data_IF_688477728555
#
_entry.id   IF_688477728555
#
_cell.length_a   1.000
_cell.length_b   1.000
_cell.length_c   1.000
_cell.angle_alpha   90.00
_cell.angle_beta   90.00
_cell.angle_gamma   90.00
#
_symmetry.space_group_name_H-M   'P 1'
#
loop_
_entity.id
_entity.type
_entity.pdbx_description
1 polymer ?
#
# COMPACT_ATOMS: atom_id res chain seq x y z
N UNK A 1 -24.73 -98.18 -3.45
CA UNK A 1 -25.57 -98.37 -2.58
C UNK A 1 -25.15 -97.36 -1.52
N UNK A 2 -25.99 -96.48 -0.62
CA UNK A 2 -25.85 -95.27 0.13
C UNK A 2 -26.29 -94.20 -0.27
N UNK A 3 -27.32 -93.21 -0.16
CA UNK A 3 -27.34 -91.96 -0.05
C UNK A 3 -26.85 -91.26 0.91
N UNK A 4 -25.95 -90.02 0.98
CA UNK A 4 -25.73 -89.06 1.93
C UNK A 4 -26.11 -87.75 1.81
N UNK A 5 -27.72 -87.57 2.04
CA UNK A 5 -28.03 -86.20 2.43
C UNK A 5 -27.12 -85.30 3.62
N UNK A 6 -26.54 -84.48 3.30
CA UNK A 6 -25.96 -83.60 4.30
C UNK A 6 -27.17 -82.37 3.77
N UNK A 7 -27.80 -82.00 4.84
CA UNK A 7 -28.64 -80.70 5.04
C UNK A 7 -27.97 -79.95 4.91
N UNK A 8 -27.69 -78.36 4.26
CA UNK A 8 -27.49 -77.24 4.42
C UNK A 8 -28.24 -76.48 4.64
N UNK A 9 -28.92 -76.45 5.98
CA UNK A 9 -29.63 -75.63 6.36
C UNK A 9 -29.66 -75.29 7.68
N UNK A 10 -28.67 -75.06 8.94
CA UNK A 10 -29.40 -74.57 9.89
C UNK A 10 -27.82 -73.40 10.67
N UNK A 11 -27.26 -72.68 9.84
CA UNK A 11 -26.19 -71.66 10.77
C UNK A 11 -27.49 -70.45 10.61
N UNK A 12 -28.32 -70.09 11.92
CA UNK A 12 -29.26 -68.96 11.74
C UNK A 12 -28.40 -67.97 12.68
N UNK A 13 -27.46 -68.09 12.69
CA UNK A 13 -26.19 -67.30 13.49
C UNK A 13 -25.56 -66.55 11.98
N UNK A 14 -25.41 -67.06 10.83
CA UNK A 14 -24.51 -66.38 10.05
C UNK A 14 -26.04 -65.47 9.11
N UNK A 15 -27.06 -65.67 8.80
CA UNK A 15 -28.46 -65.40 8.75
C UNK A 15 -28.45 -63.68 9.17
N UNK A 16 -28.49 -63.94 10.62
CA UNK A 16 -28.09 -62.67 11.64
C UNK A 16 -27.78 -62.01 10.97
N UNK A 17 -26.23 -61.98 11.15
CA UNK A 17 -25.12 -60.87 11.28
C UNK A 17 -25.37 -60.83 9.68
N UNK A 18 -25.57 -61.26 8.72
CA UNK A 18 -26.02 -60.78 7.31
C UNK A 18 -26.79 -60.23 7.18
N UNK A 19 -28.01 -60.21 7.72
CA UNK A 19 -29.17 -59.69 7.89
C UNK A 19 -28.64 -57.87 8.95
N UNK A 20 -27.96 -58.11 10.20
CA UNK A 20 -27.55 -57.21 10.79
C UNK A 20 -26.39 -56.16 9.61
N UNK A 21 -25.45 -56.55 8.78
CA UNK A 21 -24.65 -55.56 7.98
C UNK A 21 -25.59 -55.40 7.12
N UNK A 22 -26.91 -56.07 6.54
CA UNK A 22 -27.49 -55.48 5.60
C UNK A 22 -27.88 -53.85 6.03
N UNK A 23 -28.78 -54.15 7.20
CA UNK A 23 -29.34 -52.97 7.77
C UNK A 23 -28.13 -51.74 8.30
N UNK A 24 -27.37 -52.20 8.55
CA UNK A 24 -26.28 -51.44 9.01
C UNK A 24 -25.78 -50.48 7.73
N UNK A 25 -25.93 -51.33 6.58
CA UNK A 25 -25.39 -50.78 5.01
C UNK A 25 -26.53 -49.89 4.60
N UNK A 26 -27.85 -50.26 4.88
CA UNK A 26 -28.87 -49.48 4.19
C UNK A 26 -28.95 -48.25 5.56
N UNK A 27 -28.74 -48.13 6.84
CA UNK A 27 -28.64 -47.05 7.40
C UNK A 27 -27.52 -46.31 7.28
N UNK A 28 -26.36 -46.28 7.19
CA UNK A 28 -25.34 -45.22 6.33
C UNK A 28 -25.71 -45.26 4.84
N UNK A 29 -26.48 -45.50 3.90
CA UNK A 29 -26.88 -45.16 2.69
C UNK A 29 -27.76 -44.42 3.33
N UNK A 30 -28.89 -44.46 3.71
CA UNK A 30 -29.59 -43.42 4.63
C UNK A 30 -29.13 -42.42 5.34
N UNK A 31 -28.24 -42.71 5.98
CA UNK A 31 -27.63 -41.15 6.73
C UNK A 31 -26.54 -40.35 6.14
N UNK A 32 -25.72 -41.01 4.43
CA UNK A 32 -25.36 -40.22 3.64
C UNK A 32 -26.46 -39.47 2.77
N UNK A 33 -27.42 -40.04 2.19
CA UNK A 33 -28.47 -39.68 1.52
C UNK A 33 -28.89 -38.20 2.36
N UNK A 34 -29.49 -38.49 3.92
CA UNK A 34 -29.59 -37.04 3.74
C UNK A 34 -28.26 -36.19 4.48
N UNK A 35 -27.41 -36.66 5.14
CA UNK A 35 -26.07 -35.69 5.01
C UNK A 35 -25.46 -35.12 4.10
N UNK A 36 -25.52 -35.58 2.49
CA UNK A 36 -25.33 -34.87 1.64
C UNK A 36 -25.77 -33.42 1.39
N UNK A 37 -27.34 -33.54 1.26
CA UNK A 37 -27.31 -32.27 1.02
C UNK A 37 -27.72 -31.12 1.77
N UNK A 38 -27.72 -31.78 3.39
CA UNK A 38 -26.90 -30.52 4.27
C UNK A 38 -25.67 -29.88 4.28
N UNK A 39 -24.56 -31.27 3.61
CA UNK A 39 -23.16 -30.24 3.32
C UNK A 39 -23.11 -29.72 2.17
N UNK A 40 -23.80 -30.31 1.54
CA UNK A 40 -23.82 -29.68 -0.18
C UNK A 40 -24.44 -27.97 0.02
N UNK A 41 -25.55 -28.03 1.29
CA UNK A 41 -26.71 -26.66 0.96
C UNK A 41 -25.93 -25.79 1.82
N UNK A 42 -25.13 -26.33 2.94
CA UNK A 42 -24.31 -25.10 3.77
C UNK A 42 -23.17 -24.73 3.25
N UNK A 43 -22.65 -25.17 2.12
CA UNK A 43 -21.29 -24.74 1.27
C UNK A 43 -22.10 -24.09 0.53
N UNK A 44 -23.17 -24.58 -0.53
CA UNK A 44 -23.71 -23.35 -1.46
C UNK A 44 -23.96 -22.35 -1.30
N UNK A 45 -24.93 -22.04 0.11
CA UNK A 45 -25.62 -21.48 0.99
C UNK A 45 -24.41 -20.28 1.63
N UNK A 46 -23.32 -20.28 1.68
CA UNK A 46 -22.14 -20.08 2.75
C UNK A 46 -21.84 -19.47 1.44
N UNK A 47 -21.15 -19.79 0.25
CA UNK A 47 -20.67 -19.52 -0.64
C UNK A 47 -21.40 -18.48 -1.74
N UNK A 48 -23.14 -18.58 -1.90
CA UNK A 48 -23.83 -17.30 -1.81
C UNK A 48 -23.89 -16.13 -1.31
N UNK A 49 -23.81 -16.07 0.28
CA UNK A 49 -23.58 -15.32 1.14
C UNK A 49 -22.29 -14.40 0.67
N UNK A 50 -21.35 -15.36 0.42
CA UNK A 50 -20.02 -14.68 1.11
C UNK A 50 -20.05 -13.88 -0.34
N UNK A 51 -20.15 -14.49 -1.72
CA UNK A 51 -20.17 -13.92 -3.03
C UNK A 51 -21.26 -12.46 -2.97
N UNK A 52 -22.26 -12.37 -2.20
CA UNK A 52 -23.46 -11.35 -2.04
C UNK A 52 -22.70 -10.06 -1.26
N UNK A 53 -22.11 -11.04 -0.26
CA UNK A 53 -21.12 -10.05 0.58
C UNK A 53 -20.34 -8.96 -0.15
N UNK A 54 -19.27 -10.43 -0.95
CA UNK A 54 -18.40 -8.95 -1.50
C UNK A 54 -18.71 -8.16 -2.55
N UNK A 55 -19.86 -8.87 -3.23
CA UNK A 55 -20.64 -7.84 -4.40
C UNK A 55 -21.26 -6.68 -3.66
N UNK A 56 -21.52 -6.53 -2.18
CA UNK A 56 -21.81 -5.39 -1.47
C UNK A 56 -20.73 -4.56 -1.04
N UNK A 57 -20.01 -4.96 -0.60
CA UNK A 57 -18.59 -4.68 -0.19
C UNK A 57 -18.16 -3.62 -1.20
N UNK A 58 -17.73 -4.34 -2.56
CA UNK A 58 -17.62 -3.53 -3.39
C UNK A 58 -18.20 -2.25 -4.00
N UNK A 59 -19.41 -2.58 -4.17
CA UNK A 59 -20.60 -1.46 -4.47
C UNK A 59 -20.30 -0.56 -3.02
N UNK A 60 -20.32 -0.84 -2.02
CA UNK A 60 -20.27 0.36 -1.20
C UNK A 60 -18.81 0.93 -1.33
N UNK A 61 -17.55 0.34 -1.26
CA UNK A 61 -16.51 1.10 -1.42
C UNK A 61 -16.78 1.92 -2.80
N UNK A 62 -17.21 1.51 -4.32
CA UNK A 62 -17.24 2.13 -5.03
C UNK A 62 -18.56 3.98 -4.94
N UNK A 63 -19.36 3.77 -3.94
CA UNK A 63 -20.03 4.36 -3.29
C UNK A 63 -19.68 5.48 -2.93
N UNK A 64 -18.55 4.70 -1.72
CA UNK A 64 -17.79 6.08 -1.00
C UNK A 64 -16.86 6.44 -1.62
N UNK A 65 -15.85 6.11 -2.58
CA UNK A 65 -15.51 6.70 -3.24
C UNK A 65 -15.52 7.70 -4.01
N UNK A 66 -17.36 7.60 -4.24
CA UNK A 66 -17.28 8.66 -5.52
C UNK A 66 -18.79 9.37 -4.51
N UNK A 67 -18.53 9.35 -3.18
CA UNK A 67 -19.46 10.39 -2.82
C UNK A 67 -19.13 11.79 -2.83
N UNK A 68 -19.47 12.71 -2.21
CA UNK A 68 -19.07 14.15 -2.43
C UNK A 68 -19.17 14.59 -0.90
N UNK A 69 -18.38 15.20 -0.38
CA UNK A 69 -18.11 16.28 0.63
C UNK A 69 -18.87 17.52 -0.09
N UNK A 70 -20.09 18.20 0.82
CA UNK A 70 -20.60 19.30 0.29
C UNK A 70 -19.35 20.59 0.94
N UNK A 71 -19.21 20.24 1.76
CA UNK A 71 -18.11 21.58 2.35
C UNK A 71 -16.62 20.80 3.25
N UNK A 72 -15.49 20.95 3.11
CA UNK A 72 -14.48 20.56 3.89
C UNK A 72 -13.70 21.91 4.43
N UNK A 73 -13.28 21.87 5.71
CA UNK A 73 -12.49 22.83 5.59
C UNK A 73 -11.66 22.39 6.83
N UNK A 74 -10.13 23.17 6.15
CA UNK A 74 -8.98 22.72 7.32
C UNK A 74 -8.31 24.23 7.55
N UNK A 75 -7.12 24.42 8.34
CA UNK A 75 -6.46 25.21 8.57
C UNK A 75 -4.69 25.15 8.37
N UNK A 76 -4.09 25.54 7.75
CA UNK A 76 -2.71 24.79 7.20
C UNK A 76 -1.87 25.42 8.48
N UNK A 77 -1.04 24.92 9.28
CA UNK A 77 -0.31 25.30 9.97
C UNK A 77 -0.72 25.56 11.22
N UNK A 78 -2.40 25.22 11.48
CA UNK A 78 -2.91 25.73 12.64
C UNK A 78 -2.72 25.03 13.73
N UNK A 79 -2.26 24.20 14.21
CA UNK A 79 -1.88 23.15 15.61
C UNK A 79 -0.16 24.06 15.80
N UNK A 80 0.41 24.36 14.95
CA UNK A 80 1.95 25.57 15.67
C UNK A 80 1.97 27.02 15.28
N UNK A 81 0.33 27.72 14.88
CA UNK A 81 0.46 28.76 15.32
C UNK A 81 -0.69 28.74 16.92
N UNK A 82 -1.22 27.79 17.19
CA UNK A 82 -1.44 27.49 18.70
C UNK A 82 -1.01 27.23 19.21
N UNK A 83 0.23 26.51 19.00
CA UNK A 83 1.79 26.59 20.04
C UNK A 83 2.36 27.76 20.00
N UNK A 84 2.85 28.46 18.91
CA UNK A 84 2.89 29.65 18.87
C UNK A 84 2.40 30.70 19.89
N UNK A 85 0.96 30.97 19.48
CA UNK A 85 -0.15 32.05 20.05
C UNK A 85 -0.41 31.86 21.87
N UNK A 86 0.23 30.41 22.05
CA UNK A 86 0.74 29.97 23.44
C UNK A 86 -1.14 30.53 24.28
N UNK A 87 -1.13 31.44 25.54
CA UNK A 87 -2.21 31.98 26.62
C UNK A 87 -3.10 32.95 25.10
N UNK A 88 -3.16 33.01 24.26
CA UNK A 88 -3.46 34.01 23.07
C UNK A 88 -4.61 33.05 22.39
N UNK A 89 -4.14 31.90 22.22
CA UNK A 89 -4.81 30.80 21.45
C UNK A 89 -6.56 30.67 21.61
N UNK A 90 -7.11 31.14 22.93
CA UNK A 90 -8.62 31.03 22.87
C UNK A 90 -9.24 32.11 22.85
N UNK A 91 -8.33 33.02 22.18
CA UNK A 91 -8.76 34.65 21.96
C UNK A 91 -9.96 34.56 20.77
N UNK A 92 -11.28 34.96 20.71
CA UNK A 92 -11.95 34.95 19.63
C UNK A 92 -11.25 35.76 18.53
N UNK A 93 -10.30 37.26 18.35
CA UNK A 93 -9.88 37.60 17.57
C UNK A 93 -8.54 36.87 16.92
N UNK A 94 -8.01 35.81 17.57
CA UNK A 94 -7.38 35.25 17.20
C UNK A 94 -7.88 33.95 16.43
N UNK A 95 -9.09 33.17 17.06
CA UNK A 95 -9.32 32.22 16.07
C UNK A 95 -9.84 32.29 14.84
N UNK A 96 -10.99 33.98 15.09
CA UNK A 96 -11.07 34.68 13.41
C UNK A 96 -10.21 35.26 12.74
N UNK A 97 -9.10 35.26 12.98
CA UNK A 97 -7.70 35.86 12.22
C UNK A 97 -6.95 34.51 11.73
N UNK A 98 -7.08 33.59 12.45
CA UNK A 98 -6.42 31.92 12.21
C UNK A 98 -7.20 31.54 10.90
N UNK A 99 -8.84 31.13 11.29
CA UNK A 99 -9.69 30.61 9.96
C UNK A 99 -9.44 31.98 9.08
N UNK A 100 -9.70 33.27 9.05
CA UNK A 100 -9.88 33.97 7.73
C UNK A 100 -8.39 34.09 7.12
N UNK A 101 -7.15 34.17 7.40
CA UNK A 101 -5.45 33.80 6.69
C UNK A 101 -5.21 32.69 6.28
N UNK A 102 -5.25 31.45 6.94
CA UNK A 102 -4.99 30.69 7.10
C UNK A 102 -6.28 28.98 6.91
N UNK A 103 -7.30 29.59 6.89
CA UNK A 103 -8.58 28.83 6.78
C UNK A 103 -8.86 28.34 5.62
N UNK A 104 -8.70 26.99 4.91
CA UNK A 104 -8.96 26.62 3.25
C UNK A 104 -10.93 26.10 3.29
N UNK A 105 -11.48 26.45 2.15
CA UNK A 105 -12.81 25.77 2.08
C UNK A 105 -12.53 24.68 0.80
N UNK A 106 -12.94 23.54 0.71
CA UNK A 106 -13.06 22.93 -0.22
C UNK A 106 -14.26 22.40 -0.90
N UNK A 107 -14.95 22.53 -1.84
CA UNK A 107 -16.40 22.37 -2.28
C UNK A 107 -16.90 21.60 -3.35
N UNK A 108 -17.39 20.56 -2.35
CA UNK A 108 -18.25 19.08 -3.78
C UNK A 108 -16.83 18.52 -4.41
N UNK A 109 -16.02 17.98 -3.60
CA UNK A 109 -15.16 17.13 -3.82
C UNK A 109 -15.46 16.15 -3.50
N UNK A 110 -14.98 15.02 -4.22
CA UNK A 110 -15.24 13.25 -3.92
C UNK A 110 -14.39 12.79 -2.71
N UNK A 111 -15.38 11.85 -1.48
CA UNK A 111 -14.21 11.63 -0.79
C UNK A 111 -12.40 10.84 -1.33
N UNK A 112 -12.76 9.95 -2.69
CA UNK A 112 -11.51 9.75 -3.30
C UNK A 112 -10.32 11.29 -2.94
N UNK A 113 -11.05 12.36 -3.69
CA UNK A 113 -9.98 13.22 -4.14
C UNK A 113 -9.49 14.06 -2.35
N UNK A 114 -10.16 13.70 -1.40
CA UNK A 114 -9.79 14.65 -0.16
C UNK A 114 -8.85 14.09 0.31
N UNK A 115 -9.27 12.14 0.43
CA UNK A 115 -7.95 11.04 0.89
C UNK A 115 -6.81 10.92 0.41
N UNK A 116 -7.00 11.21 -1.33
CA UNK A 116 -5.57 11.02 -1.95
C UNK A 116 -4.94 12.73 -1.50
N UNK A 117 -5.19 14.22 -1.32
CA UNK A 117 -5.06 14.89 -0.87
C UNK A 117 -4.49 14.81 0.34
N UNK A 118 -5.26 14.18 1.28
CA UNK A 118 -4.60 13.79 2.44
C UNK A 118 -2.98 13.01 2.53
N UNK A 119 -3.53 11.78 1.73
CA UNK A 119 -2.17 10.63 1.64
C UNK A 119 -0.98 11.55 0.92
N UNK A 120 -1.68 12.26 -0.21
CA UNK A 120 -0.26 13.18 -0.58
C UNK A 120 0.36 13.86 0.05
N UNK A 121 -0.39 15.07 1.36
CA UNK A 121 -0.16 16.27 2.05
C UNK A 121 0.88 15.11 3.22
N UNK A 122 0.83 14.26 3.98
CA UNK A 122 1.29 13.80 4.87
C UNK A 122 2.69 13.84 4.88
N UNK A 123 3.26 12.80 4.05
CA UNK A 123 4.68 12.44 3.58
C UNK A 123 4.99 11.67 5.00
N UNK A 124 4.81 10.09 5.51
CA UNK A 124 5.33 9.68 6.66
C UNK A 124 6.78 8.81 6.22
N UNK A 125 7.70 8.54 6.60
CA UNK A 125 8.61 7.87 7.24
C UNK A 125 8.59 6.92 8.10
N UNK A 126 8.38 5.33 7.63
CA UNK A 126 8.26 4.57 8.73
C UNK A 126 10.05 3.74 8.95
N UNK A 127 10.56 3.97 10.06
CA UNK A 127 12.23 3.66 10.52
C UNK A 127 11.47 3.14 12.09
N UNK A 128 12.34 2.07 12.05
CA UNK A 128 12.36 1.15 14.13
C UNK A 128 10.96 1.06 14.43
N UNK A 129 10.08 0.92 13.52
CA UNK A 129 8.90 1.03 13.93
C UNK A 129 8.16 2.16 14.61
N UNK A 130 8.82 3.12 14.03
CA UNK A 130 7.99 4.19 14.61
C UNK A 130 7.60 5.15 13.15
N UNK A 131 6.46 5.91 12.94
CA UNK A 131 6.11 6.88 12.01
C UNK A 131 6.05 7.92 11.80
N UNK A 132 6.77 9.13 10.96
CA UNK A 132 7.13 10.31 11.05
C UNK A 132 6.96 11.08 9.96
N UNK A 133 5.38 11.84 10.58
CA UNK A 133 5.14 12.73 9.10
C UNK A 133 5.67 13.83 9.07
N UNK A 134 5.89 14.21 7.69
CA UNK A 134 7.19 14.94 7.20
C UNK A 134 6.91 16.49 7.07
N UNK A 135 5.07 16.44 6.32
CA UNK A 135 4.16 17.33 6.53
C UNK A 135 3.36 18.13 7.74
N UNK A 136 4.13 18.72 8.66
CA UNK A 136 3.47 18.34 10.34
C UNK A 136 2.46 20.03 9.93
N UNK A 137 2.05 20.56 8.74
CA UNK A 137 1.92 22.04 8.93
C UNK A 137 0.31 21.27 8.11
N UNK A 138 0.15 20.29 7.65
CA UNK A 138 -1.04 19.77 7.23
C UNK A 138 -2.04 18.49 8.19
N UNK A 139 -1.20 18.99 9.39
CA UNK A 139 -1.96 18.17 10.48
C UNK A 139 -3.45 18.15 10.65
N UNK A 140 -3.96 19.12 10.66
CA UNK A 140 -5.62 19.71 11.02
C UNK A 140 -6.01 19.27 9.30
N UNK A 141 -5.63 19.24 8.72
CA UNK A 141 -6.26 18.81 7.11
C UNK A 141 -6.40 16.64 7.77
N UNK A 142 -5.56 16.14 8.21
CA UNK A 142 -6.08 14.67 8.75
C UNK A 142 -6.84 14.64 10.08
N UNK A 143 -6.41 15.63 10.61
CA UNK A 143 -7.57 15.62 11.75
C UNK A 143 -9.19 15.50 10.93
N UNK A 144 -9.46 16.92 10.46
CA UNK A 144 -10.97 17.21 9.84
C UNK A 144 -11.29 16.27 8.72
N UNK A 145 -10.31 15.92 8.24
CA UNK A 145 -10.68 14.33 7.61
C UNK A 145 -11.04 13.41 7.73
N UNK A 146 -10.60 12.95 9.21
CA UNK A 146 -10.73 12.19 9.92
C UNK A 146 -12.26 11.79 10.88
N UNK A 147 -12.50 13.07 11.27
CA UNK A 147 -13.83 13.40 11.60
C UNK A 147 -14.91 13.75 10.86
N UNK A 148 -14.38 14.06 9.31
CA UNK A 148 -15.49 14.59 7.96
C UNK A 148 -15.72 13.04 7.66
N UNK A 149 -14.83 12.51 7.46
CA UNK A 149 -15.50 10.69 6.74
C UNK A 149 -15.58 9.98 7.99
N UNK A 150 -15.85 9.62 9.11
CA UNK A 150 -16.29 9.45 9.97
C UNK A 150 -17.56 10.12 10.19
N UNK A 151 -17.45 11.13 10.48
CA UNK A 151 -19.70 11.55 10.33
C UNK A 151 -20.15 10.61 9.21
N UNK A 152 -19.63 11.16 7.64
CA UNK A 152 -20.29 10.09 6.67
C UNK A 152 -20.33 8.87 6.75
N UNK A 153 -19.30 8.22 6.96
CA UNK A 153 -19.35 6.58 6.96
C UNK A 153 -20.57 6.89 8.11
N UNK A 154 -20.58 7.03 9.40
CA UNK A 154 -21.05 6.65 10.42
C UNK A 154 -22.76 6.57 9.91
N UNK A 155 -22.99 8.16 9.03
CA UNK A 155 -24.36 7.85 8.04
C UNK A 155 -24.91 7.13 7.07
N UNK A 156 -23.87 6.26 6.82
CA UNK A 156 -24.43 5.81 5.31
C UNK A 156 -24.00 4.30 5.95
N UNK A 157 -22.99 3.38 6.92
CA UNK A 157 -22.98 2.13 7.25
C UNK A 157 -23.19 1.67 8.81
N UNK A 158 -23.02 2.80 9.71
CA UNK A 158 -22.39 2.08 10.81
C UNK A 158 -23.66 1.76 11.89
N UNK A 159 -24.97 1.52 10.84
CA UNK A 159 -26.17 1.16 11.79
C UNK A 159 -26.28 -0.18 11.98
N UNK A 160 -25.50 -0.77 10.89
CA UNK A 160 -25.34 -2.31 10.63
C UNK A 160 -23.94 -3.22 10.35
N UNK A 161 -22.66 -2.06 9.93
CA UNK A 161 -21.63 -2.83 10.01
C UNK A 161 -20.49 -1.70 10.64
N UNK A 162 -19.70 -2.09 11.39
CA UNK A 162 -18.82 -1.47 12.00
C UNK A 162 -17.37 -1.68 10.75
N UNK A 163 -16.67 -0.77 10.17
CA UNK A 163 -15.81 -0.45 9.18
C UNK A 163 -14.16 -0.07 9.62
N UNK A 164 -13.04 -0.25 8.80
CA UNK A 164 -12.47 0.65 8.57
C UNK A 164 -11.76 1.26 7.09
N UNK A 165 -11.71 2.09 7.03
CA UNK A 165 -11.59 2.57 5.55
C UNK A 165 -9.97 3.60 5.58
N UNK A 166 -8.94 2.74 5.05
CA UNK A 166 -7.78 2.98 4.89
C UNK A 166 -7.28 3.37 3.35
N UNK A 167 -6.34 4.32 3.61
CA UNK A 167 -5.50 5.11 2.20
C UNK A 167 -4.27 4.45 2.60
N UNK A 168 -3.67 4.31 1.75
CA UNK A 168 -1.87 3.60 1.44
C UNK A 168 -1.65 4.18 0.60
N UNK A 169 -0.67 4.79 0.96
CA UNK A 169 0.01 5.19 -0.35
C UNK A 169 1.65 4.94 -0.12
N UNK A 170 2.24 4.19 -1.20
CA UNK A 170 3.64 3.97 -1.23
C UNK A 170 4.32 4.22 -2.39
N UNK A 171 5.01 5.33 -2.58
CA UNK A 171 5.37 5.41 -4.53
C UNK A 171 6.56 4.88 -4.74
N UNK A 172 7.12 4.31 -3.98
CA UNK A 172 8.11 3.02 -4.34
C UNK A 172 8.19 1.79 -3.38
N UNK A 173 8.10 0.78 -3.96
CA UNK A 173 7.96 -0.56 -3.39
C UNK A 173 8.65 -0.40 -2.30
N UNK A 174 8.40 -1.32 -1.40
CA UNK A 174 9.59 -1.93 0.16
C UNK A 174 10.61 -0.72 0.15
N UNK A 175 10.14 0.32 -0.61
CA UNK A 175 10.76 2.06 0.91
C UNK A 175 9.86 2.58 1.75
N UNK A 176 10.34 2.57 3.07
CA UNK A 176 9.19 2.99 4.03
C UNK A 176 8.77 4.34 4.10
N UNK A 177 8.58 4.64 3.20
CA UNK A 177 7.93 5.99 2.96
C UNK A 177 6.36 5.84 2.06
N UNK A 178 5.64 7.01 2.85
CA UNK A 178 4.45 7.05 1.79
C UNK A 178 3.39 7.99 2.83
N UNK A 179 1.85 7.13 2.74
CA UNK A 179 1.24 7.91 3.79
C UNK A 179 0.46 6.53 3.79
N UNK A 180 -0.65 6.86 5.33
CA UNK A 180 -1.56 6.05 5.74
C UNK A 180 -2.64 6.52 6.68
N UNK A 181 -3.66 7.17 5.83
CA UNK A 181 -4.86 7.65 6.22
C UNK A 181 -5.89 6.29 6.66
N UNK A 182 -6.39 6.00 7.82
CA UNK A 182 -7.13 5.37 8.58
C UNK A 182 -8.03 6.31 9.49
N UNK A 183 -9.54 5.54 8.83
CA UNK A 183 -10.38 6.13 9.37
C UNK A 183 -11.50 4.73 9.82
N UNK A 184 -11.90 4.91 11.40
CA UNK A 184 -13.28 3.57 11.96
C UNK A 184 -12.11 3.09 13.22
N UNK A 185 -12.58 2.00 12.88
CA UNK A 185 -12.24 0.42 13.56
C UNK A 185 -11.11 0.05 13.70
N UNK A 186 -10.20 -0.70 14.52
CA UNK A 186 -9.72 -1.77 14.32
C UNK A 186 -9.82 -2.60 13.41
N UNK A 187 -9.47 -3.10 12.41
CA UNK A 187 -10.19 -4.62 11.42
C UNK A 187 -9.73 -5.76 12.28
N UNK A 188 -10.68 -6.85 12.55
CA UNK A 188 -11.37 -8.36 12.96
C UNK A 188 -10.29 -9.02 11.72
N UNK A 189 -9.80 -10.23 12.06
CA UNK A 189 -9.53 -11.18 11.13
C UNK A 189 -10.85 -11.56 10.42
N UNK A 190 -11.84 -11.60 10.65
CA UNK A 190 -13.09 -11.59 10.07
C UNK A 190 -13.98 -10.68 9.30
N UNK A 191 -13.15 -9.61 8.58
CA UNK A 191 -13.53 -8.99 8.00
C UNK A 191 -13.93 -8.99 6.44
N UNK A 192 -14.79 -8.58 5.64
CA UNK A 192 -15.05 -8.12 4.24
C UNK A 192 -14.19 -7.49 4.10
N UNK A 193 -12.74 -7.35 3.16
CA UNK A 193 -12.05 -6.21 2.70
C UNK A 193 -12.07 -6.10 0.74
N UNK A 194 -12.32 -4.80 0.82
CA UNK A 194 -12.27 -4.92 -0.47
C UNK A 194 -11.54 -3.49 -1.07
N UNK A 195 -10.89 -3.94 -2.34
CA UNK A 195 -9.55 -2.66 -2.36
C UNK A 195 -9.85 -2.25 -3.71
N UNK A 196 -9.15 -1.01 -4.22
CA UNK A 196 -9.20 -0.42 -4.87
C UNK A 196 -8.09 0.19 -5.22
N UNK A 197 -8.08 1.25 -6.36
CA UNK A 197 -7.27 2.54 -6.48
C UNK A 197 -7.47 3.87 -7.10
N UNK A 198 -7.10 5.26 -6.52
CA UNK A 198 -6.99 6.35 -6.45
C UNK A 198 -5.94 6.77 -6.92
N UNK A 199 -6.48 8.02 -7.59
CA UNK A 199 -4.99 8.60 -8.66
C UNK A 199 -4.72 9.59 -7.53
N UNK A 200 -3.18 9.66 -7.37
CA UNK A 200 -3.01 10.89 -6.25
C UNK A 200 -2.97 11.99 -7.20
N UNK A 201 -2.78 13.49 -6.36
CA UNK A 201 -2.96 14.87 -7.05
C UNK A 201 -1.84 15.10 -7.72
N UNK A 202 -0.93 14.36 -7.23
CA UNK A 202 0.51 14.95 -7.97
C UNK A 202 0.45 13.81 -9.72
N UNK A 203 1.20 15.07 -10.64
CA UNK A 203 1.47 14.54 -11.96
C UNK A 203 3.07 14.05 -11.56
N UNK A 204 3.11 13.81 -10.95
CA UNK A 204 5.04 13.05 -11.53
C UNK A 204 5.04 12.09 -12.53
N UNK A 205 5.61 12.37 -13.55
CA UNK A 205 5.52 11.74 -14.65
C UNK A 205 7.23 11.26 -14.73
N UNK A 206 7.09 10.19 -14.30
CA UNK A 206 8.23 8.64 -14.17
C UNK A 206 7.43 7.99 -15.30
N UNK A 207 8.18 8.15 -16.30
CA UNK A 207 7.66 7.30 -17.58
C UNK A 207 8.14 5.76 -17.79
N UNK A 208 7.54 5.40 -18.34
CA UNK A 208 8.16 3.50 -18.70
C UNK A 208 9.48 3.68 -19.81
N UNK A 209 9.57 4.81 -20.74
CA UNK A 209 10.70 5.30 -21.22
C UNK A 209 11.68 5.06 -20.57
N UNK A 210 11.75 6.02 -20.03
CA UNK A 210 12.80 6.70 -18.83
C UNK A 210 13.14 5.22 -18.33
N UNK A 211 12.79 4.60 -17.45
CA UNK A 211 13.18 3.28 -16.92
C UNK A 211 13.71 1.84 -18.05
N UNK A 212 13.01 2.12 -19.37
CA UNK A 212 13.59 1.37 -20.35
C UNK A 212 14.86 2.06 -20.57
N UNK A 213 15.16 3.03 -20.95
CA UNK A 213 16.86 3.69 -21.30
C UNK A 213 17.52 3.27 -20.06
N UNK A 214 17.29 3.29 -18.66
CA UNK A 214 18.32 3.11 -17.39
C UNK A 214 18.62 1.09 -17.87
N UNK A 215 17.35 0.38 -17.66
CA UNK A 215 18.04 -0.69 -18.25
C UNK A 215 18.56 -0.91 -19.76
N UNK A 216 18.01 -0.35 -20.77
CA UNK A 216 19.28 -0.73 -21.77
C UNK A 216 20.63 -0.59 -21.51
N UNK A 217 20.61 0.94 -20.60
CA UNK A 217 22.13 1.03 -20.61
C UNK A 217 23.22 -0.40 -19.74
N UNK A 218 22.36 -0.52 -18.93
CA UNK A 218 23.04 -1.68 -18.16
C UNK A 218 22.88 -3.09 -19.14
N UNK A 219 21.74 -3.36 -20.17
CA UNK A 219 21.78 -4.50 -20.94
C UNK A 219 22.93 -5.06 -22.21
N UNK A 220 23.41 -3.62 -22.31
CA UNK A 220 23.39 -3.68 -23.84
C UNK A 220 25.11 -2.08 -23.48
N UNK A 221 26.04 -2.95 -22.60
CA UNK A 221 27.62 -2.08 -23.22
C UNK A 221 27.98 -2.57 -23.70
N UNK A 222 29.49 -1.65 -25.00
CA UNK A 222 30.15 -2.95 -25.64
C UNK A 222 31.45 -3.79 -24.92
N UNK A 223 31.30 -3.51 -23.91
CA UNK A 223 31.75 -4.67 -22.80
C UNK A 223 31.34 -5.61 -21.75
N UNK A 224 29.98 -5.49 -21.65
CA UNK A 224 29.21 -6.67 -20.66
C UNK A 224 28.24 -5.74 -20.04
N UNK A 225 27.64 -6.72 -19.54
CA UNK A 225 26.25 -6.11 -18.59
C UNK A 225 25.06 -6.93 -18.86
N UNK A 226 24.65 -7.51 -18.04
CA UNK A 226 23.55 -8.76 -18.53
C UNK A 226 23.80 -9.60 -19.72
N UNK A 227 22.98 -9.19 -20.61
CA UNK A 227 23.56 -9.53 -22.22
C UNK A 227 24.24 -10.68 -22.13
N UNK A 228 25.71 -10.30 -22.46
CA UNK A 228 26.81 -11.31 -22.54
C UNK A 228 27.47 -11.81 -21.10
N UNK A 229 26.79 -11.85 -20.27
CA UNK A 229 26.70 -13.03 -19.08
C UNK A 229 25.40 -13.96 -18.79
N UNK A 230 24.44 -13.36 -19.56
CA UNK A 230 22.93 -14.73 -19.97
C UNK A 230 24.30 -15.65 -21.31
N UNK A 231 24.79 -14.99 -22.37
CA UNK A 231 25.25 -15.78 -23.45
C UNK A 231 26.46 -16.46 -22.42
N UNK A 232 26.89 -16.09 -21.87
CA UNK A 232 28.21 -16.41 -20.69
C UNK A 232 27.79 -18.36 -20.12
N UNK A 233 26.71 -17.97 -19.42
CA UNK A 233 25.91 -18.66 -18.82
C UNK A 233 25.52 -19.55 -19.31
N UNK A 234 25.15 -19.90 -20.81
CA UNK A 234 24.87 -20.25 -22.13
C UNK A 234 25.90 -21.58 -22.73
N UNK A 235 26.87 -20.43 -22.05
CA UNK A 235 28.02 -21.26 -22.84
C UNK A 235 29.07 -22.01 -22.17
N UNK A 236 29.20 -21.87 -20.40
CA UNK A 236 29.66 -22.54 -19.51
C UNK A 236 29.09 -22.39 -17.65
N UNK A 237 28.21 -23.18 -17.91
CA UNK A 237 27.36 -24.04 -16.61
C UNK A 237 28.22 -24.11 -15.67
N UNK A 238 29.62 -24.06 -15.37
CA UNK A 238 30.42 -24.60 -14.46
C UNK A 238 29.87 -23.72 -13.12
N UNK A 239 29.89 -22.15 -13.58
CA UNK A 239 30.45 -21.09 -12.41
C UNK A 239 28.65 -20.42 -12.68
N UNK A 240 27.58 -21.39 -13.00
CA UNK A 240 26.14 -20.68 -12.88
C UNK A 240 26.05 -20.28 -11.52
N UNK A 241 26.20 -20.42 -10.41
CA UNK A 241 25.56 -19.50 -9.11
C UNK A 241 26.44 -18.20 -9.05
N UNK A 242 28.23 -18.16 -9.63
CA UNK A 242 28.68 -16.66 -9.53
C UNK A 242 27.93 -15.72 -10.94
N UNK A 243 27.19 -16.72 -12.29
CA UNK A 243 26.98 -16.01 -13.13
C UNK A 243 25.52 -15.37 -12.97
N UNK A 244 24.84 -16.01 -12.03
CA UNK A 244 23.75 -15.46 -11.80
C UNK A 244 23.66 -14.45 -10.77
N UNK A 245 24.71 -14.61 -9.86
CA UNK A 245 25.11 -13.24 -8.62
C UNK A 245 25.44 -11.96 -9.17
N UNK A 246 25.95 -12.21 -10.55
CA UNK A 246 26.45 -10.94 -11.54
C UNK A 246 25.17 -10.46 -11.92
N UNK A 247 24.24 -10.94 -12.41
CA UNK A 247 23.15 -10.82 -12.83
C UNK A 247 22.21 -10.05 -12.43
N UNK A 248 21.96 -10.64 -10.71
CA UNK A 248 21.33 -9.83 -9.98
C UNK A 248 21.93 -8.30 -9.62
N UNK A 249 23.23 -8.71 -9.25
CA UNK A 249 23.84 -7.09 -8.98
C UNK A 249 23.35 -5.86 -10.35
N UNK A 250 23.70 -6.37 -11.46
CA UNK A 250 22.95 -5.78 -12.47
C UNK A 250 21.90 -5.21 -12.68
N UNK A 251 20.96 -6.09 -11.92
CA UNK A 251 19.56 -6.06 -12.26
C UNK A 251 19.17 -5.05 -11.05
N UNK A 252 19.22 -4.75 -10.03
CA UNK A 252 19.80 -3.98 -8.25
C UNK A 252 20.25 -2.73 -9.05
N UNK A 253 21.53 -2.76 -9.63
CA UNK A 253 22.00 -1.77 -9.83
C UNK A 253 21.26 -0.85 -11.26
N UNK A 254 20.46 -1.60 -11.68
CA UNK A 254 19.35 -0.69 -12.51
C UNK A 254 18.02 -0.54 -11.57
N UNK A 255 17.49 -0.85 -10.47
CA UNK A 255 16.50 -0.80 -9.55
C UNK A 255 17.37 0.49 -8.89
N UNK A 256 18.67 0.37 -8.54
CA UNK A 256 18.89 1.58 -7.57
C UNK A 256 18.87 3.10 -8.21
N UNK A 257 18.94 2.86 -9.51
CA UNK A 257 18.81 4.23 -10.21
C UNK A 257 17.99 4.38 -10.56
N UNK A 258 16.82 3.54 -10.80
CA UNK A 258 15.59 3.77 -11.25
C UNK A 258 14.76 4.57 -10.17
N UNK A 259 15.13 4.09 -8.74
CA UNK A 259 15.04 4.55 -7.07
C UNK A 259 15.52 5.91 -7.22
N UNK A 260 16.76 6.05 -7.55
CA UNK A 260 17.31 7.51 -7.32
C UNK A 260 16.35 8.75 -8.45
N UNK A 261 16.42 8.35 -9.01
CA UNK A 261 15.43 8.89 -10.40
C UNK A 261 14.17 8.94 -9.69
N UNK A 262 13.62 8.61 -9.53
CA UNK A 262 11.85 8.35 -8.58
C UNK A 262 11.82 9.61 -7.64
N UNK A 263 13.30 9.05 -6.62
CA UNK A 263 13.33 9.99 -5.48
C UNK A 263 13.15 11.61 -5.62
N UNK A 264 14.20 11.87 -6.78
CA UNK A 264 14.49 12.91 -7.14
C UNK A 264 12.95 13.87 -7.64
N UNK A 265 12.46 12.76 -8.60
CA UNK A 265 11.83 13.76 -9.26
C UNK A 265 10.29 13.97 -8.14
N UNK A 266 10.06 12.84 -7.20
CA UNK A 266 9.19 12.96 -6.16
C UNK A 266 9.39 14.40 -5.37
N UNK A 267 10.48 13.90 -5.06
CA UNK A 267 11.03 15.15 -3.64
C UNK A 267 10.70 16.68 -4.55
N UNK A 268 11.40 16.71 -5.96
CA UNK A 268 11.06 17.65 -6.37
C UNK A 268 9.79 18.87 -7.12
N UNK A 269 9.18 17.64 -7.61
CA UNK A 269 7.67 18.20 -7.89
C UNK A 269 6.77 17.50 -7.19
N UNK A 270 6.34 16.86 -6.14
CA UNK A 270 5.43 16.81 -4.77
C UNK A 270 6.24 17.65 -3.60
N UNK A 271 7.22 17.33 -2.96
CA UNK A 271 7.59 17.66 -1.34
C UNK A 271 7.94 19.00 -1.77
N UNK A 272 9.00 19.28 -2.35
CA UNK A 272 9.90 20.57 -2.39
C UNK A 272 8.31 21.65 -2.49
N UNK A 273 7.94 21.80 -3.45
CA UNK A 273 7.01 22.41 -3.75
C UNK A 273 5.97 22.64 -2.59
N UNK A 274 5.57 21.25 -2.11
CA UNK A 274 4.43 22.29 -0.86
C UNK A 274 5.61 22.25 0.62
N UNK A 275 6.72 21.91 0.92
CA UNK A 275 7.49 22.89 1.55
C UNK A 275 7.87 24.31 1.45
N UNK A 276 8.33 24.68 0.27
CA UNK A 276 8.47 25.83 -0.57
C UNK A 276 7.42 26.79 -0.45
N UNK A 277 5.99 26.80 -1.13
CA UNK A 277 4.88 26.91 -1.32
C UNK A 277 3.85 27.11 0.23
N UNK A 278 4.62 26.21 1.35
CA UNK A 278 3.61 26.49 2.37
C UNK A 278 4.37 27.22 3.38
N UNK A 279 5.46 27.68 3.00
CA UNK A 279 6.59 28.27 3.71
C UNK A 279 6.32 30.00 3.10
N UNK A 280 5.93 29.86 1.28
CA UNK A 280 6.39 31.24 1.43
C UNK A 280 4.77 31.62 1.11
N UNK A 281 3.39 30.71 1.77
CA UNK A 281 2.63 31.29 1.41
C UNK A 281 1.92 31.85 2.65
N UNK A 282 2.49 31.10 4.14
CA UNK A 282 2.51 31.59 5.28
C UNK A 282 3.33 32.97 5.39
N UNK A 283 4.78 32.78 5.20
CA UNK A 283 5.56 33.80 4.87
C UNK A 283 4.66 35.63 4.37
N UNK A 284 4.38 34.81 2.99
CA UNK A 284 3.59 35.88 2.29
C UNK A 284 2.17 36.80 3.10
N UNK A 285 1.49 35.21 3.88
CA UNK A 285 0.03 36.15 4.31
C UNK A 285 0.36 37.13 5.34
N UNK A 286 1.35 36.24 6.80
CA UNK A 286 1.66 36.90 7.25
C UNK A 286 2.70 38.16 7.45
N UNK A 287 3.64 37.98 6.60
CA UNK A 287 4.29 39.43 6.03
C UNK A 287 3.44 40.48 5.60
N UNK A 288 2.44 40.14 4.62
CA UNK A 288 1.03 41.33 4.66
C UNK A 288 0.66 42.02 5.81
N UNK A 289 0.23 41.15 6.77
CA UNK A 289 -0.31 41.50 8.03
C UNK A 289 0.63 42.21 8.96
N UNK A 290 1.53 41.52 9.32
CA UNK A 290 2.51 41.76 10.56
C UNK A 290 4.16 41.78 9.81
N UNK A 291 4.72 43.17 9.65
CA UNK A 291 5.81 42.75 8.83
C UNK A 291 7.02 42.14 9.79
N UNK A 292 6.94 42.47 11.10
CA UNK A 292 8.06 41.70 11.89
C UNK A 292 8.03 40.57 12.06
N UNK A 293 6.55 39.41 11.98
CA UNK A 293 6.34 38.57 12.77
C UNK A 293 6.80 37.36 11.76
N UNK A 294 6.80 37.24 10.52
CA UNK A 294 7.23 36.22 9.30
C UNK A 294 8.17 35.62 9.46
N UNK A 295 9.22 36.11 10.00
CA UNK A 295 10.99 35.56 9.63
C UNK A 295 10.83 34.46 11.39
N UNK A 296 10.68 35.02 12.29
CA UNK A 296 10.47 34.67 13.56
C UNK A 296 9.51 33.15 13.14
N UNK A 297 8.90 33.51 12.92
CA UNK A 297 7.57 31.81 12.59
C UNK A 297 8.55 30.81 11.19
N UNK A 298 8.99 31.58 10.02
CA UNK A 298 9.99 30.82 8.97
C UNK A 298 10.99 29.66 10.17
N UNK A 299 11.80 30.99 10.88
CA UNK A 299 12.78 30.03 11.60
C UNK A 299 12.39 29.10 12.82
N UNK A 300 11.30 29.03 13.39
CA UNK A 300 10.72 28.78 14.10
C UNK A 300 9.96 27.14 13.45
N UNK A 301 9.38 27.04 12.51
CA UNK A 301 9.00 26.29 11.61
C UNK A 301 10.40 25.79 11.07
N UNK A 302 11.20 26.00 10.52
CA UNK A 302 12.77 25.74 10.00
C UNK A 302 13.42 24.55 11.12
N UNK A 303 13.32 25.54 12.72
CA UNK A 303 13.82 24.31 14.14
C UNK A 303 12.99 23.67 14.30
N UNK A 304 11.96 23.19 14.10
CA UNK A 304 10.69 22.66 14.62
C UNK A 304 11.01 21.18 13.56
N UNK A 305 11.33 21.43 12.06
CA UNK A 305 11.72 20.26 11.40
C UNK A 305 13.02 20.07 11.95
N UNK A 306 14.04 20.34 11.90
CA UNK A 306 15.24 20.14 12.00
C UNK A 306 15.60 19.65 13.56
N UNK A 307 15.19 20.00 14.15
CA UNK A 307 14.89 19.50 15.72
C UNK A 307 14.23 18.03 15.44
N UNK A 308 13.12 17.59 14.86
CA UNK A 308 12.59 16.34 14.61
C UNK A 308 13.07 15.14 13.66
N UNK A 309 13.87 15.64 12.69
CA UNK A 309 14.92 15.04 12.00
C UNK A 309 16.36 14.79 12.38
N UNK A 310 16.79 15.47 13.74
CA UNK A 310 18.20 15.51 14.42
C UNK A 310 17.68 14.46 15.47
N UNK A 311 16.40 14.47 16.60
CA UNK A 311 16.05 13.41 17.06
C UNK A 311 16.16 12.17 16.38
N UNK A 312 15.93 12.02 15.26
CA UNK A 312 15.84 10.80 14.47
C UNK A 312 17.09 10.14 13.91
N UNK A 313 18.17 11.24 14.41
CA UNK A 313 19.60 10.89 13.94
C UNK A 313 19.81 11.35 11.99
N UNK A 314 19.08 12.06 11.37
CA UNK A 314 18.95 12.73 10.46
C UNK A 314 19.84 14.10 10.52
N UNK A 315 21.10 14.08 9.76
CA UNK A 315 21.70 15.23 9.54
C UNK A 315 21.44 16.51 8.48
N UNK A 316 21.25 17.59 9.07
CA UNK A 316 20.84 18.57 8.06
C UNK A 316 21.91 18.86 7.54
N UNK A 317 22.66 18.75 6.00
CA UNK A 317 23.76 19.48 5.18
C UNK A 317 22.87 20.03 4.66
N UNK A 318 22.73 21.62 4.49
CA UNK A 318 22.14 22.47 3.37
C UNK A 318 20.82 22.61 3.14
N UNK A 319 20.42 22.56 1.91
CA UNK A 319 18.67 22.80 1.87
C UNK A 319 18.23 21.22 2.85
N UNK A 320 16.82 21.93 3.22
CA UNK A 320 16.05 20.76 3.80
C UNK A 320 15.98 19.40 2.31
N UNK A 321 15.50 20.00 1.32
CA UNK A 321 14.95 19.40 0.19
C UNK A 321 16.17 17.99 0.05
N UNK A 322 17.22 18.92 0.00
CA UNK A 322 18.33 17.81 -0.30
C UNK A 322 18.82 16.95 0.57
N UNK A 323 18.57 17.72 2.07
CA UNK A 323 19.14 16.15 2.92
C UNK A 323 17.94 15.35 3.07
N UNK A 324 16.53 15.67 2.81
CA UNK A 324 15.69 14.65 2.58
C UNK A 324 15.98 13.93 0.96
N UNK A 325 16.48 13.71 -0.25
CA UNK A 325 16.78 13.28 -1.40
C UNK A 325 17.70 12.45 -1.02
N UNK A 326 18.90 12.86 -0.27
CA UNK A 326 19.48 12.12 0.09
C UNK A 326 19.34 10.96 1.07
N UNK A 327 18.62 11.16 2.22
CA UNK A 327 17.75 10.04 3.24
C UNK A 327 17.09 9.13 2.78
N UNK A 328 16.30 9.72 1.62
CA UNK A 328 15.20 8.63 1.19
C UNK A 328 16.05 8.04 -0.25
N UNK A 329 16.99 8.34 -0.60
CA UNK A 329 18.06 7.44 -1.36
C UNK A 329 18.23 6.52 -0.96
N UNK A 330 19.25 6.88 0.49
CA UNK A 330 20.03 5.48 1.15
C UNK A 330 18.89 4.97 1.08
N UNK A 331 17.80 5.38 2.51
CA UNK A 331 16.89 3.94 2.78
C UNK A 331 16.25 3.13 1.70
N UNK A 332 15.92 4.04 0.19
CA UNK A 332 15.11 3.34 -0.36
C UNK A 332 16.55 1.95 -0.86
N UNK A 333 17.27 2.13 -1.24
CA UNK A 333 18.03 1.40 -1.39
C UNK A 333 18.53 0.22 -0.33
N UNK A 334 18.60 0.41 0.80
CA UNK A 334 18.75 -0.24 1.69
C UNK A 334 17.26 -1.55 1.90
N UNK A 335 16.48 -0.77 1.80
CA UNK A 335 15.07 -1.76 2.32
C UNK A 335 14.50 -2.22 0.93
N UNK A 336 15.17 -1.68 -0.13
CA UNK A 336 14.66 -2.48 -1.20
C UNK A 336 15.51 -3.70 -1.82
N UNK A 337 17.15 -3.39 -1.16
CA UNK A 337 17.86 -4.68 -1.20
C UNK A 337 17.79 -5.44 0.06
N UNK A 338 17.27 -5.36 0.88
CA UNK A 338 16.98 -6.22 1.76
C UNK A 338 15.62 -7.02 1.94
N UNK A 339 14.69 -6.35 1.26
CA UNK A 339 12.81 -7.03 0.91
C UNK A 339 13.13 -8.16 -0.30
N UNK A 340 13.83 -8.04 -1.23
CA UNK A 340 13.60 -7.94 -2.41
C UNK A 340 14.48 -8.93 -2.98
N UNK A 341 16.15 -8.81 -2.30
CA UNK A 341 17.08 -9.81 -2.51
C UNK A 341 16.62 -10.93 -3.25
N UNK A 342 15.68 -11.94 -2.01
CA UNK A 342 15.32 -13.21 -2.57
C UNK A 342 14.92 -13.20 -3.73
N UNK A 343 13.50 -12.12 -3.93
CA UNK A 343 12.60 -12.32 -5.35
C UNK A 343 13.84 -12.30 -6.83
N UNK A 344 14.18 -10.98 -6.37
CA UNK A 344 15.32 -10.83 -7.50
C UNK A 344 16.17 -12.19 -7.92
N UNK A 345 16.70 -12.65 -6.94
CA UNK A 345 17.44 -14.44 -7.40
C UNK A 345 16.86 -14.80 -7.81
N UNK A 346 15.41 -15.35 -7.24
CA UNK A 346 14.27 -16.66 -7.85
C UNK A 346 13.90 -15.79 -9.21
N UNK A 347 14.04 -14.48 -9.57
CA UNK A 347 13.58 -14.31 -10.81
C UNK A 347 14.77 -14.62 -11.98
N UNK A 348 16.36 -14.43 -11.51
CA UNK A 348 17.42 -14.57 -12.04
C UNK A 348 17.51 -15.88 -12.03
N UNK A 349 17.24 -16.65 -11.25
CA UNK A 349 17.53 -18.25 -11.41
C UNK A 349 16.28 -18.99 -12.61
N UNK A 350 15.51 -18.49 -12.32
CA UNK A 350 14.37 -19.21 -13.32
C UNK A 350 14.20 -18.40 -14.95
N UNK A 351 14.91 -17.15 -14.75
CA UNK A 351 14.80 -16.60 -16.88
C UNK A 351 16.40 -17.10 -16.94
N UNK A 352 17.12 -17.58 -15.92
CA UNK A 352 18.49 -18.41 -16.38
C UNK A 352 17.97 -19.62 -16.66
N UNK A 353 17.44 -20.33 -16.59
CA UNK A 353 16.97 -21.56 -16.81
C UNK A 353 15.94 -21.77 -18.20
N UNK A 354 14.84 -21.01 -17.94
CA UNK A 354 14.58 -20.85 -19.60
C UNK A 354 15.35 -19.96 -20.61
N UNK A 355 16.33 -18.92 -20.22
CA UNK A 355 17.12 -18.73 -21.41
C UNK A 355 18.06 -19.96 -21.65
N UNK A 356 19.01 -20.40 -21.18
CA UNK A 356 19.64 -21.70 -21.33
C UNK A 356 18.94 -22.82 -21.83
N UNK A 357 17.70 -23.10 -21.19
CA UNK A 357 16.94 -24.32 -22.50
C UNK A 357 16.19 -23.82 -23.69
N UNK A 358 16.41 -22.58 -24.04
CA UNK A 358 16.08 -21.87 -25.04
C UNK A 358 14.59 -21.91 -25.70
N UNK A 359 13.80 -21.47 -24.20
CA UNK A 359 12.69 -21.43 -23.63
C UNK A 359 12.34 -20.10 -24.19
N UNK A 360 13.27 -18.86 -24.12
CA UNK A 360 13.00 -17.36 -24.28
C UNK A 360 14.25 -16.93 -24.95
N UNK A 361 13.90 -15.58 -25.75
CA UNK A 361 14.90 -14.73 -26.21
C UNK A 361 15.29 -13.87 -24.91
N UNK A 362 16.61 -13.46 -25.61
CA UNK A 362 17.93 -12.63 -24.70
C UNK A 362 16.23 -11.40 -24.84
N UNK A 363 16.13 -10.58 -25.80
CA UNK A 363 14.66 -9.35 -25.51
C UNK A 363 13.90 -9.50 -24.51
N UNK A 364 13.40 -11.22 -24.37
CA UNK A 364 12.04 -11.50 -23.51
C UNK A 364 12.89 -11.70 -22.09
N UNK A 365 13.85 -11.86 -21.62
CA UNK A 365 14.78 -11.67 -20.27
C UNK A 365 15.12 -9.93 -20.18
N UNK A 366 15.00 -9.25 -21.55
CA UNK A 366 14.94 -7.61 -21.15
C UNK A 366 13.57 -7.17 -20.36
N UNK A 367 12.52 -7.63 -21.77
CA UNK A 367 11.27 -7.05 -20.96
C UNK A 367 11.01 -7.60 -19.62
N UNK A 368 10.95 -9.11 -19.22
CA UNK A 368 11.12 -9.29 -17.84
C UNK A 368 11.74 -8.26 -16.35
N UNK A 369 13.19 -8.40 -17.01
CA UNK A 369 13.66 -7.32 -16.32
C UNK A 369 13.03 -6.03 -15.87
N UNK A 370 13.10 -5.79 -17.48
CA UNK A 370 12.58 -4.07 -17.56
C UNK A 370 10.88 -3.77 -16.71
N UNK A 371 10.04 -5.01 -16.60
CA UNK A 371 8.39 -5.38 -15.90
C UNK A 371 8.78 -5.23 -14.41
N UNK A 372 10.18 -5.40 -13.96
CA UNK A 372 10.12 -6.09 -12.83
C UNK A 372 10.65 -4.46 -12.32
N UNK A 373 11.81 -3.90 -12.83
CA UNK A 373 12.18 -2.25 -12.16
C UNK A 373 11.05 -1.96 -12.17
N UNK A 374 10.28 -1.16 -13.48
CA UNK A 374 9.08 -0.77 -13.62
C UNK A 374 8.32 -0.86 -12.05
N UNK A 375 7.64 -2.57 -12.04
CA UNK A 375 6.82 -2.40 -11.15
C UNK A 375 6.52 -2.39 -9.46
N UNK A 376 8.16 -1.47 -9.68
CA UNK A 376 8.78 -1.14 -8.13
C UNK A 376 8.22 0.40 -7.95
N UNK A 377 7.99 1.04 -9.42
CA UNK A 377 7.43 2.73 -9.37
C UNK A 377 6.00 3.00 -9.18
N UNK A 378 5.14 3.73 -8.22
CA UNK A 378 3.64 2.99 -7.86
C UNK A 378 3.98 4.95 -7.62
N UNK A 379 4.16 6.13 -8.12
CA UNK A 379 3.88 7.47 -7.63
C UNK A 379 2.66 7.90 -8.10
N UNK A 380 1.86 7.83 -8.86
CA UNK A 380 0.56 8.25 -9.10
C UNK A 380 -0.70 7.80 -8.81
N UNK A 381 -0.28 6.61 -7.61
CA UNK A 381 -2.02 5.51 -6.87
C UNK A 381 -1.63 5.36 -6.15
N UNK A 382 -2.47 5.30 -4.83
CA UNK A 382 -3.05 5.06 -3.80
C UNK A 382 -4.06 3.58 -3.79
N UNK A 383 -3.25 2.82 -2.93
CA UNK A 383 -4.39 1.67 -2.60
C UNK A 383 -4.95 2.07 -1.45
N UNK A 384 -6.57 2.16 -2.12
CA UNK A 384 -7.75 2.17 -0.95
C UNK A 384 -8.45 0.83 -0.44
N UNK A 385 -8.49 0.75 1.04
CA UNK A 385 -8.78 -0.74 1.33
C UNK A 385 -10.36 -0.12 2.05
N UNK A 386 -11.73 -0.92 2.03
CA UNK A 386 -12.57 -0.81 2.81
C UNK A 386 -12.83 -2.44 3.56
N UNK A 387 -12.60 -2.02 5.21
CA UNK A 387 -12.84 -3.07 5.53
C UNK A 387 -14.57 -3.33 6.37
N UNK A 388 -15.39 -3.98 6.27
CA UNK A 388 -16.29 -4.10 7.18
C UNK A 388 -16.69 -5.51 7.68
N UNK A 389 -17.37 -5.36 8.65
CA UNK A 389 -17.64 -6.39 9.57
C UNK A 389 -19.41 -6.23 10.56
N UNK A 390 -19.71 -7.31 10.71
CA UNK A 390 -21.03 -7.45 11.54
C UNK A 390 -20.70 -6.72 12.95
N UNK A 391 -21.77 -5.37 12.86
CA UNK A 391 -21.50 -4.97 14.47
C UNK A 391 -22.15 -5.93 15.14
N UNK A 392 -20.96 -6.64 16.20
CA UNK A 392 -21.52 -7.41 17.42
C UNK A 392 -22.19 -6.49 18.61
N UNK A 393 -23.74 -6.35 18.39
CA UNK A 393 -24.50 -5.94 19.17
C UNK A 393 -24.32 -6.54 21.16
#
# INVERSE_FOLDING_TARGET
>A
MMKRQVYFYSDSRGFSTTIDVLIFLVLISIASLILLPTITGNIQVKSVIDSKSQAQSSRMLTTILNGRIDEFEYTTAGEQLDAIAGPINDSSLYITGKKLILGRELKHRTFADIAAEDAAAQWVIYQKGKSIQLNFLMTNYTNNLGSTMKEYLDGQIADRYSYNFTVVWRPIVNVPVGSDVRIGEKVPDYAYVETAYITMPYNVNFSRQRVEMIVNENFNTTFGNISSTFENLKKDSTNRTQIEGEISKEIFDSINITIDEAVVDMVDETLGPVIDEAQDNVAGQINNLLPEGGNELIDSINETIISTLEEEGIIVNGSLSDTFKSYLKEVAKEETRRVSDGEITAMVTELSDMYVNNVISIEEVRESIYTEVFSRIRISRAEVTLSVWGRRG
#
